data_IF_651023443156
#
_entry.id   IF_651023443156
#
_cell.length_a   1.000
_cell.length_b   1.000
_cell.length_c   1.000
_cell.angle_alpha   90.00
_cell.angle_beta   90.00
_cell.angle_gamma   90.00
#
_symmetry.space_group_name_H-M   'P 1'
#
loop_
_entity.id
_entity.type
_entity.pdbx_description
1 polymer ?
#
# COMPACT_ATOMS: atom_id res chain seq x y z
N UNK A 1 75.61 -3.40 -15.94
CA UNK A 1 74.33 -2.86 -17.27
C UNK A 1 73.44 -4.45 -17.65
N UNK A 2 72.67 -4.02 -16.33
CA UNK A 2 71.59 -3.09 -15.74
C UNK A 2 71.19 -2.24 -16.02
N UNK A 3 69.94 -2.33 -16.60
CA UNK A 3 68.81 -1.37 -16.75
C UNK A 3 67.93 -1.24 -17.65
N UNK A 4 67.95 -2.35 -18.62
CA UNK A 4 66.73 -1.96 -19.93
C UNK A 4 65.78 -3.81 -19.42
N UNK A 5 65.93 -4.63 -18.51
CA UNK A 5 65.22 -5.63 -18.17
C UNK A 5 64.10 -5.41 -17.45
N UNK A 6 63.24 -4.19 -17.00
CA UNK A 6 62.65 -3.48 -16.16
C UNK A 6 61.28 -3.04 -16.83
N UNK A 7 61.66 -2.70 -17.87
CA UNK A 7 60.46 -1.77 -18.71
C UNK A 7 59.04 -2.65 -19.63
N UNK A 8 59.56 -3.96 -20.11
CA UNK A 8 58.94 -4.98 -21.02
C UNK A 8 58.26 -5.93 -20.15
N UNK A 9 58.29 -5.97 -18.95
CA UNK A 9 57.11 -7.45 -17.90
C UNK A 9 56.33 -6.70 -17.12
N UNK A 10 55.95 -5.29 -17.18
CA UNK A 10 55.25 -4.95 -16.27
C UNK A 10 53.54 -4.54 -17.34
N UNK A 11 53.48 -4.64 -18.35
CA UNK A 11 52.14 -4.15 -19.84
C UNK A 11 51.98 -5.71 -19.29
N UNK A 12 51.95 -7.20 -19.27
CA UNK A 12 51.24 -8.23 -18.97
C UNK A 12 50.15 -8.83 -18.17
N UNK A 13 49.84 -7.88 -17.04
CA UNK A 13 49.46 -8.55 -15.82
C UNK A 13 48.17 -8.08 -15.64
N UNK A 14 47.36 -7.08 -16.92
CA UNK A 14 45.95 -6.59 -16.46
C UNK A 14 45.00 -7.75 -17.39
N UNK A 15 45.35 -8.27 -17.73
CA UNK A 15 44.33 -10.01 -17.50
C UNK A 15 44.08 -10.69 -16.71
N UNK A 16 43.59 -9.75 -15.38
CA UNK A 16 43.06 -10.83 -14.04
C UNK A 16 41.79 -10.60 -14.44
N UNK A 17 41.33 -11.84 -15.12
CA UNK A 17 39.77 -11.99 -15.57
C UNK A 17 39.10 -11.70 -14.68
N UNK A 18 37.56 -11.27 -16.13
CA UNK A 18 35.81 -11.37 -15.72
C UNK A 18 35.84 -12.83 -15.11
N UNK A 19 36.06 -13.16 -13.84
CA UNK A 19 35.50 -13.41 -13.03
C UNK A 19 34.12 -12.58 -13.35
N UNK A 20 33.18 -13.44 -13.67
CA UNK A 20 31.38 -13.60 -13.84
C UNK A 20 31.17 -13.89 -12.28
N UNK A 21 31.43 -12.38 -11.54
CA UNK A 21 30.75 -12.00 -10.47
C UNK A 21 29.74 -12.89 -9.99
N UNK A 22 30.60 -14.10 -9.01
CA UNK A 22 29.35 -15.26 -8.44
C UNK A 22 28.56 -14.24 -7.29
N UNK A 23 27.63 -13.70 -8.08
CA UNK A 23 26.78 -12.82 -6.85
C UNK A 23 25.63 -14.20 -6.30
N UNK A 24 26.57 -14.38 -5.19
CA UNK A 24 25.76 -15.35 -3.84
C UNK A 24 24.96 -14.50 -2.95
N UNK A 25 23.48 -14.47 -3.00
CA UNK A 25 22.69 -14.08 -2.52
C UNK A 25 23.15 -13.89 -1.07
N UNK A 26 22.60 -13.05 -0.20
CA UNK A 26 23.01 -13.28 1.25
C UNK A 26 22.61 -14.18 2.08
N UNK A 27 22.54 -15.51 2.70
CA UNK A 27 22.06 -16.04 3.70
C UNK A 27 21.84 -14.96 4.82
N UNK A 28 19.80 -15.51 6.01
CA UNK A 28 19.60 -14.96 6.72
C UNK A 28 19.13 -16.46 7.85
N UNK A 29 19.40 -16.43 8.92
CA UNK A 29 18.90 -17.41 9.80
C UNK A 29 17.86 -17.16 10.80
N UNK A 30 17.14 -16.74 10.64
CA UNK A 30 15.96 -17.20 11.62
C UNK A 30 16.25 -17.68 13.18
N UNK A 31 15.85 -17.68 14.36
CA UNK A 31 16.41 -18.82 14.96
C UNK A 31 14.60 -18.52 15.79
N UNK A 32 13.56 -18.78 15.73
CA UNK A 32 12.41 -19.71 15.95
C UNK A 32 12.23 -20.55 15.55
N UNK A 33 11.16 -21.31 16.57
CA UNK A 33 11.66 -22.97 16.45
C UNK A 33 11.02 -23.62 15.39
N UNK A 34 11.74 -24.88 15.48
CA UNK A 34 11.05 -26.12 14.52
C UNK A 34 11.16 -25.81 12.88
N UNK A 35 12.68 -26.10 12.79
CA UNK A 35 13.27 -26.67 11.42
C UNK A 35 13.61 -25.39 10.57
N UNK A 36 14.89 -25.30 10.85
CA UNK A 36 15.62 -24.18 9.92
C UNK A 36 15.65 -23.75 8.56
N UNK A 37 14.95 -23.40 8.15
CA UNK A 37 14.61 -22.97 6.81
C UNK A 37 15.60 -22.25 6.93
N UNK A 38 16.40 -21.74 5.91
CA UNK A 38 17.55 -20.62 5.71
C UNK A 38 16.47 -19.64 4.83
N UNK A 39 16.16 -18.71 5.44
CA UNK A 39 15.80 -17.49 4.32
C UNK A 39 16.78 -16.65 3.86
N UNK A 40 17.14 -16.55 2.34
CA UNK A 40 17.72 -15.12 1.86
C UNK A 40 17.30 -14.05 2.06
N UNK A 41 18.22 -13.15 1.84
CA UNK A 41 17.13 -11.48 1.50
C UNK A 41 18.34 -11.52 0.47
N UNK A 42 17.55 -10.87 -0.94
CA UNK A 42 17.72 -10.90 -1.67
C UNK A 42 19.18 -9.16 -2.06
N UNK A 43 20.37 -9.46 -2.18
CA UNK A 43 20.96 -7.97 -2.41
C UNK A 43 20.28 -6.88 -3.20
N UNK A 44 19.70 -7.75 -4.12
CA UNK A 44 18.67 -6.85 -4.82
C UNK A 44 17.85 -6.12 -4.46
N UNK A 45 17.60 -4.36 -4.61
CA UNK A 45 16.28 -3.90 -4.02
C UNK A 45 15.45 -3.68 -5.79
N UNK A 46 14.22 -3.41 -6.20
CA UNK A 46 13.55 -2.93 -7.18
C UNK A 46 13.60 -1.71 -6.93
N UNK A 47 13.64 -0.70 -5.90
CA UNK A 47 14.13 0.58 -5.90
C UNK A 47 14.19 0.96 -4.66
N UNK A 48 14.23 2.03 -4.24
CA UNK A 48 14.24 3.07 -2.56
C UNK A 48 13.12 3.46 -2.05
N UNK A 49 12.33 2.84 -2.73
CA UNK A 49 10.81 2.97 -2.71
C UNK A 49 10.00 1.32 -1.75
N UNK A 50 10.69 0.39 -2.37
CA UNK A 50 10.42 -0.62 -1.62
C UNK A 50 11.21 -1.38 -0.54
N UNK A 51 10.89 -2.14 -0.02
CA UNK A 51 11.49 -2.74 1.32
C UNK A 51 11.98 -4.49 0.49
N UNK A 52 13.39 -4.89 1.28
CA UNK A 52 13.52 -5.92 0.41
C UNK A 52 12.97 -6.97 0.98
N UNK A 53 12.38 -8.39 0.67
CA UNK A 53 11.82 -9.00 1.10
C UNK A 53 12.54 -10.77 1.70
N UNK A 54 12.09 -11.67 2.16
CA UNK A 54 13.09 -12.75 2.89
C UNK A 54 12.82 -14.01 1.11
N UNK A 55 13.61 -14.27 1.18
CA UNK A 55 13.27 -15.78 -0.04
C UNK A 55 13.61 -17.27 0.83
N UNK A 56 12.00 -18.07 1.43
CA UNK A 56 10.88 -17.97 0.72
C UNK A 56 10.13 -17.01 1.12
N UNK A 57 9.48 -16.16 0.10
CA UNK A 57 8.78 -14.94 0.56
C UNK A 57 7.30 -15.44 1.55
N UNK A 58 8.02 -14.61 2.76
CA UNK A 58 7.09 -14.84 3.84
C UNK A 58 5.68 -13.92 3.74
N UNK A 59 4.58 -14.28 3.44
CA UNK A 59 2.89 -13.30 3.46
C UNK A 59 2.55 -13.03 4.72
N UNK A 60 3.31 -13.41 5.92
CA UNK A 60 2.46 -13.24 7.09
C UNK A 60 0.89 -14.70 7.01
N UNK A 61 0.96 -14.45 8.38
CA UNK A 61 -0.28 -14.96 8.44
C UNK A 61 -1.95 -14.93 8.03
N UNK A 62 -2.27 -13.64 7.80
CA UNK A 62 -3.44 -13.16 7.50
C UNK A 62 -3.43 -13.28 5.37
N UNK A 63 -2.65 -13.79 4.97
CA UNK A 63 -2.49 -13.88 3.53
C UNK A 63 -3.66 -13.81 2.56
N UNK A 64 -3.80 -12.92 1.76
CA UNK A 64 -5.02 -12.96 1.03
C UNK A 64 -6.52 -12.26 1.33
N UNK A 65 -6.36 -11.86 3.21
CA UNK A 65 -7.73 -11.25 3.62
C UNK A 65 -7.84 -9.94 3.18
N UNK A 66 -6.89 -9.28 2.63
CA UNK A 66 -7.08 -7.69 2.21
C UNK A 66 -7.72 -7.74 1.12
N UNK A 67 -7.40 -9.00 0.14
CA UNK A 67 -8.22 -9.32 -1.11
C UNK A 67 -9.73 -9.25 -1.05
N UNK A 68 -9.97 -9.60 -0.47
CA UNK A 68 -11.28 -10.00 0.33
C UNK A 68 -12.62 -9.18 0.94
N UNK A 69 -12.27 -8.25 1.45
CA UNK A 69 -12.97 -6.99 2.26
C UNK A 69 -12.91 -6.04 2.05
N UNK A 70 -11.90 -5.87 1.19
CA UNK A 70 -11.65 -3.97 1.03
C UNK A 70 -12.68 -4.01 -0.36
N UNK A 71 -13.54 -2.21 -0.50
CA UNK A 71 -14.22 -2.10 -1.45
C UNK A 71 -13.93 -2.31 -3.18
N UNK A 72 -13.09 -1.93 -3.61
CA UNK A 72 -12.35 -1.89 -5.30
C UNK A 72 -10.74 -2.17 -4.72
N UNK A 73 -10.23 -2.61 -5.93
CA UNK A 73 -9.14 -2.58 -6.30
C UNK A 73 -7.89 -2.31 -6.21
N UNK A 74 -8.64 -0.61 -6.26
CA UNK A 74 -7.40 0.66 -6.15
C UNK A 74 -7.23 0.52 -4.36
N UNK A 75 -8.25 0.44 -3.56
CA UNK A 75 -7.88 0.56 -2.20
C UNK A 75 -6.83 -0.33 -1.46
N UNK A 76 -6.96 -1.71 -2.63
CA UNK A 76 -5.90 -2.71 -2.10
C UNK A 76 -4.65 -2.72 -1.95
N UNK A 77 -4.74 -2.07 -3.41
CA UNK A 77 -3.04 -1.65 -3.78
C UNK A 77 -2.71 -0.15 -3.18
N UNK A 78 -3.43 0.74 -2.32
CA UNK A 78 -2.91 1.79 -1.98
C UNK A 78 -3.03 1.27 -0.65
N UNK A 79 -3.95 0.88 0.18
CA UNK A 79 -3.69 -0.07 1.48
C UNK A 79 -2.45 -0.45 1.79
N UNK A 80 -2.22 -1.51 1.14
CA UNK A 80 -0.55 -1.96 0.88
C UNK A 80 0.29 -1.50 0.78
N UNK A 81 0.74 -0.60 -0.07
CA UNK A 81 2.07 -0.15 -0.71
C UNK A 81 1.60 1.18 -0.01
N UNK A 82 0.96 2.13 0.48
CA UNK A 82 0.95 3.16 1.39
C UNK A 82 1.43 2.93 3.01
N UNK A 83 1.16 2.10 2.99
CA UNK A 83 1.52 1.55 4.62
C UNK A 83 2.73 1.11 4.24
N UNK A 84 3.84 0.64 3.87
CA UNK A 84 4.90 0.76 2.96
C UNK A 84 5.08 1.98 3.39
N UNK A 85 4.70 2.92 2.49
CA UNK A 85 5.38 4.37 2.42
C UNK A 85 4.95 5.08 4.05
N UNK A 86 4.28 4.71 5.21
CA UNK A 86 3.91 5.37 6.03
C UNK A 86 4.94 4.56 6.84
N UNK A 87 5.60 3.01 6.56
CA UNK A 87 6.77 2.73 7.64
C UNK A 87 8.08 3.69 7.91
N UNK A 88 8.53 4.32 6.49
CA UNK A 88 9.39 4.53 6.07
C UNK A 88 9.94 5.63 6.34
N UNK A 89 8.78 6.53 7.62
CA UNK A 89 8.76 7.17 8.88
C UNK A 89 9.91 6.83 10.05
N UNK A 90 9.62 5.61 10.28
CA UNK A 90 10.45 4.72 11.15
C UNK A 90 11.44 3.94 11.21
N UNK A 91 11.55 2.94 10.00
CA UNK A 91 12.35 2.10 9.50
C UNK A 91 12.81 2.21 7.54
N UNK A 92 13.90 2.55 8.03
CA UNK A 92 14.72 2.60 6.39
C UNK A 92 14.63 1.81 6.07
N UNK A 93 14.22 1.50 4.39
CA UNK A 93 14.71 0.33 3.58
C UNK A 93 15.91 -0.07 3.11
N UNK A 94 16.93 0.68 3.72
CA UNK A 94 18.64 0.38 3.59
C UNK A 94 18.66 -0.24 4.65
N UNK A 95 18.25 -0.47 5.66
CA UNK A 95 18.34 -0.97 6.98
C UNK A 95 17.01 -2.14 7.73
N UNK A 96 16.26 -1.86 7.00
CA UNK A 96 15.21 -2.89 7.29
C UNK A 96 14.60 -3.47 5.99
N UNK A 97 14.03 -5.07 6.25
CA UNK A 97 13.75 -5.76 5.64
C UNK A 97 11.78 -6.38 5.72
N UNK A 98 10.91 -6.67 4.86
CA UNK A 98 10.02 -6.27 5.17
C UNK A 98 9.74 -8.39 5.40
N UNK A 99 8.38 -8.54 6.15
CA UNK A 99 7.86 -9.49 6.55
C UNK A 99 6.58 -9.48 6.56
N UNK A 100 5.50 -10.26 6.09
CA UNK A 100 4.28 -10.45 6.16
C UNK A 100 3.85 -10.49 7.84
N UNK A 101 2.71 -9.76 8.04
CA UNK A 101 2.39 -10.18 9.92
C UNK A 101 2.35 -11.40 10.67
N UNK A 102 2.68 -11.65 11.83
CA UNK A 102 3.01 -12.54 12.58
C UNK A 102 2.29 -12.80 13.46
N UNK A 103 1.72 -11.38 14.21
CA UNK A 103 0.73 -11.37 15.05
C UNK A 103 -0.67 -11.39 15.00
N UNK A 104 -1.24 -10.47 14.38
CA UNK A 104 -2.63 -10.63 13.74
C UNK A 104 -2.95 -12.12 12.69
N UNK A 105 -3.51 -12.91 13.06
CA UNK A 105 -3.80 -14.16 12.08
C UNK A 105 -5.50 -13.98 11.23
N UNK A 106 -5.60 -14.76 10.95
CA UNK A 106 -6.84 -14.46 9.49
C UNK A 106 -7.72 -14.88 10.37
N UNK A 107 -8.10 -15.77 11.46
CA UNK A 107 -9.09 -15.70 12.64
C UNK A 107 -9.19 -14.25 13.56
N UNK A 108 -7.92 -13.98 14.17
CA UNK A 108 -7.76 -12.79 14.88
C UNK A 108 -8.43 -11.28 14.03
N UNK A 109 -8.34 -11.47 12.98
CA UNK A 109 -8.69 -10.07 11.90
C UNK A 109 -10.53 -10.23 11.73
N UNK A 110 -10.44 -11.72 11.22
CA UNK A 110 -11.77 -12.07 11.18
C UNK A 110 -12.71 -11.61 12.14
N UNK A 111 -12.27 -12.15 13.78
CA UNK A 111 -12.97 -11.85 14.97
C UNK A 111 -13.07 -9.95 14.90
N UNK A 112 -11.95 -9.46 14.84
CA UNK A 112 -11.62 -8.10 15.25
C UNK A 112 -12.77 -7.61 14.94
N UNK A 113 -12.69 -7.62 13.12
CA UNK A 113 -13.63 -6.67 12.14
C UNK A 113 -15.30 -6.80 12.03
N UNK A 114 -15.49 -7.91 13.19
CA UNK A 114 -17.04 -8.43 12.73
C UNK A 114 -18.01 -7.16 14.27
N UNK A 115 -18.91 -7.05 14.19
CA UNK A 115 -19.74 -6.11 15.09
C UNK A 115 -19.32 -7.30 16.23
N UNK A 116 -19.18 -5.92 17.19
CA UNK A 116 -19.29 -6.80 18.82
C UNK A 116 -20.90 -7.14 19.20
N UNK A 117 -20.75 -8.61 19.94
CA UNK A 117 -22.49 -8.87 20.03
C UNK A 117 -22.58 -8.37 21.22
N UNK A 118 -23.85 -8.78 21.41
CA UNK A 118 -24.49 -8.27 22.74
C UNK A 118 -24.80 -9.37 23.77
N UNK A 119 -24.59 -8.78 25.08
CA UNK A 119 -25.37 -9.98 26.18
C UNK A 119 -25.73 -10.93 25.59
N UNK A 120 -27.28 -11.31 24.83
CA UNK A 120 -28.24 -12.16 24.37
C UNK A 120 -27.32 -13.07 23.14
N UNK A 121 -27.11 -11.97 22.53
CA UNK A 121 -25.81 -12.67 21.08
C UNK A 121 -24.87 -13.70 21.82
N UNK A 122 -24.16 -12.95 22.57
CA UNK A 122 -23.20 -14.03 23.36
C UNK A 122 -23.37 -15.30 24.07
N UNK A 123 -24.41 -14.90 24.96
CA UNK A 123 -25.20 -16.12 25.90
C UNK A 123 -25.68 -17.32 24.63
N UNK A 124 -26.83 -16.61 23.36
CA UNK A 124 -27.38 -18.19 22.58
C UNK A 124 -26.33 -18.37 21.90
N UNK A 125 -24.94 -17.68 21.54
CA UNK A 125 -23.80 -18.29 21.01
C UNK A 125 -23.29 -19.29 21.84
N UNK A 126 -23.14 -19.11 23.11
CA UNK A 126 -22.54 -20.01 24.27
C UNK A 126 -23.46 -21.36 24.24
N UNK A 127 -25.01 -20.77 24.50
CA UNK A 127 -25.51 -22.25 24.55
C UNK A 127 -25.66 -23.27 23.63
N UNK A 128 -25.37 -22.38 22.31
CA UNK A 128 -25.45 -23.33 20.88
C UNK A 128 -24.36 -24.22 20.83
N UNK A 129 -23.07 -23.95 21.28
CA UNK A 129 -22.24 -24.34 21.23
C UNK A 129 -21.59 -25.70 22.18
N UNK A 130 -22.94 -25.50 23.31
CA UNK A 130 -22.60 -26.76 24.40
C UNK A 130 -21.16 -26.96 25.00
N UNK A 131 -21.49 -27.00 26.35
CA UNK A 131 -20.00 -26.92 27.74
C UNK A 131 -18.44 -27.45 27.03
N UNK A 132 -18.05 -28.18 25.96
CA UNK A 132 -16.72 -27.98 25.69
C UNK A 132 -16.25 -26.60 24.70
N UNK A 133 -16.74 -25.67 24.22
CA UNK A 133 -16.82 -24.71 24.08
C UNK A 133 -15.81 -23.93 24.67
N UNK A 134 -14.53 -23.41 24.29
CA UNK A 134 -13.70 -22.50 24.98
C UNK A 134 -14.46 -20.87 24.94
N UNK A 135 -14.77 -20.12 25.97
CA UNK A 135 -15.15 -19.40 25.71
C UNK A 135 -15.00 -18.46 24.51
N UNK A 136 -16.28 -18.17 23.75
CA UNK A 136 -15.78 -17.33 22.20
C UNK A 136 -15.59 -16.02 22.77
N UNK A 137 -14.32 -15.73 22.12
CA UNK A 137 -14.38 -13.96 22.74
C UNK A 137 -14.93 -13.08 22.23
N UNK A 138 -15.80 -12.07 22.47
CA UNK A 138 -16.61 -11.26 22.31
C UNK A 138 -15.14 -9.72 22.14
N UNK A 139 -14.60 -10.06 20.64
CA UNK A 139 -13.59 -9.16 20.46
C UNK A 139 -14.02 -8.18 19.34
N UNK A 140 -15.19 -8.40 18.98
CA UNK A 140 -15.50 -7.58 17.80
C UNK A 140 -15.15 -6.09 17.71
N UNK A 141 -14.82 -5.13 16.76
CA UNK A 141 -14.59 -4.33 17.01
C UNK A 141 -15.80 -2.74 16.56
N UNK A 142 -16.63 -3.57 15.33
CA UNK A 142 -17.86 -2.76 14.69
C UNK A 142 -18.96 -2.22 16.04
N UNK A 143 -19.83 -1.30 16.49
CA UNK A 143 -20.39 -1.69 17.02
C UNK A 143 -21.52 -2.49 16.72
N UNK A 144 -22.21 -2.94 18.28
CA UNK A 144 -23.53 -3.83 18.21
C UNK A 144 -24.67 -3.23 17.39
N UNK A 145 -25.30 -3.90 16.54
CA UNK A 145 -26.96 -3.30 16.16
C UNK A 145 -27.62 -2.84 17.57
N UNK A 146 -28.37 -1.91 17.54
CA UNK A 146 -29.43 -1.74 18.74
C UNK A 146 -30.28 -3.07 18.27
N UNK A 147 -30.85 -2.94 19.25
CA UNK A 147 -32.36 -3.92 19.92
C UNK A 147 -33.24 -3.39 19.44
N UNK A 148 -34.21 -4.17 19.03
CA UNK A 148 -35.73 -3.67 18.96
C UNK A 148 -36.13 -3.47 18.10
N UNK A 149 -37.24 -2.88 17.50
CA UNK A 149 -37.87 -2.83 16.14
C UNK A 149 -37.65 -2.23 15.16
N UNK A 150 -36.74 -1.36 15.56
CA UNK A 150 -36.15 -0.66 14.25
C UNK A 150 -35.95 -1.46 12.96
N UNK A 151 -36.16 -0.55 11.05
CA UNK A 151 -35.54 -1.30 10.60
C UNK A 151 -33.72 -1.63 10.52
N UNK A 152 -33.36 -2.57 9.69
CA UNK A 152 -31.75 -2.16 9.86
C UNK A 152 -31.19 -0.90 9.13
N UNK A 153 -32.57 -0.54 7.91
CA UNK A 153 -31.74 0.86 7.54
C UNK A 153 -31.68 1.92 8.90
N UNK A 154 -32.28 2.33 9.40
CA UNK A 154 -32.09 2.72 10.75
C UNK A 154 -31.15 2.26 11.48
N UNK A 155 -30.62 1.07 12.28
CA UNK A 155 -29.66 0.35 12.60
C UNK A 155 -28.83 0.79 12.31
N UNK A 156 -28.17 0.69 11.11
CA UNK A 156 -26.86 0.63 10.37
C UNK A 156 -26.66 1.56 10.10
N UNK A 157 -27.82 3.18 10.19
CA UNK A 157 -27.56 4.26 10.13
C UNK A 157 -26.68 4.96 11.50
N UNK A 158 -26.98 4.22 12.35
CA UNK A 158 -26.68 4.74 13.95
C UNK A 158 -25.51 4.10 14.31
N UNK A 159 -25.20 2.86 13.51
CA UNK A 159 -24.35 1.65 14.25
C UNK A 159 -23.91 0.88 12.89
N UNK A 160 -22.84 1.76 12.15
CA UNK A 160 -22.97 1.34 10.81
C UNK A 160 -21.05 0.64 11.13
N UNK A 161 -20.54 -0.03 10.01
CA UNK A 161 -19.48 -0.72 10.57
C UNK A 161 -18.48 -0.22 10.06
N UNK A 162 -17.33 0.64 10.81
CA UNK A 162 -16.57 1.78 10.47
C UNK A 162 -15.03 0.57 10.26
N UNK A 163 -15.13 -0.66 10.18
CA UNK A 163 -13.60 -1.02 10.33
C UNK A 163 -14.11 -2.26 9.16
N UNK A 164 -13.34 -2.21 7.91
CA UNK A 164 -13.60 -3.81 7.02
C UNK A 164 -12.57 -4.74 7.23
N UNK A 165 -11.29 -3.96 7.42
CA UNK A 165 -10.26 -4.64 7.63
C UNK A 165 -9.18 -4.28 8.28
N UNK A 166 -7.51 -5.13 8.88
CA UNK A 166 -6.76 -4.92 9.51
C UNK A 166 -5.65 -5.40 8.71
N UNK A 167 -4.24 -4.95 8.56
CA UNK A 167 -3.06 -5.33 8.16
C UNK A 167 -2.00 -5.16 8.83
N UNK A 168 -1.24 -5.80 8.97
CA UNK A 168 -0.09 -5.94 9.46
C UNK A 168 1.30 -6.17 8.21
N UNK A 169 2.21 -5.31 8.61
CA UNK A 169 3.55 -5.65 7.92
C UNK A 169 4.47 -5.55 9.19
N UNK A 170 5.48 -6.83 9.15
CA UNK A 170 6.71 -6.62 9.66
C UNK A 170 8.03 -6.13 9.46
N UNK A 171 8.88 -5.76 10.05
CA UNK A 171 10.12 -4.98 9.84
C UNK A 171 11.08 -5.50 10.75
N UNK A 172 12.12 -6.11 9.94
CA UNK A 172 13.59 -6.65 10.55
C UNK A 172 14.89 -6.15 10.23
N UNK A 173 15.86 -6.27 11.20
CA UNK A 173 16.55 -5.75 11.04
C UNK A 173 17.90 -6.52 11.22
N UNK A 174 19.24 -6.49 10.81
CA UNK A 174 20.49 -7.59 10.19
C UNK A 174 20.63 -7.55 12.20
N UNK A 175 20.93 -8.46 12.60
CA UNK A 175 21.45 -8.38 13.91
C UNK A 175 23.17 -9.13 14.03
N UNK A 176 23.93 -8.58 13.24
CA UNK A 176 25.22 -9.53 13.09
C UNK A 176 25.13 -10.44 12.07
N UNK A 177 26.04 -11.45 11.66
CA UNK A 177 26.54 -12.15 9.99
C UNK A 177 24.89 -12.80 10.27
N UNK A 178 24.44 -13.56 10.91
CA UNK A 178 23.22 -14.40 10.83
C UNK A 178 21.63 -14.28 11.22
N UNK A 179 21.89 -13.61 12.00
CA UNK A 179 20.81 -12.70 12.94
C UNK A 179 19.50 -11.85 12.64
N UNK A 180 18.62 -12.00 13.23
CA UNK A 180 17.90 -11.10 12.72
C UNK A 180 16.70 -10.41 13.88
N UNK A 181 16.36 -9.71 13.81
CA UNK A 181 16.05 -9.13 14.88
C UNK A 181 14.48 -8.09 14.61
N UNK A 182 13.28 -8.53 14.87
CA UNK A 182 11.81 -7.65 14.38
C UNK A 182 12.02 -6.34 15.11
N UNK A 183 12.44 -5.25 14.50
CA UNK A 183 12.89 -3.39 14.81
C UNK A 183 11.28 -2.76 14.87
N UNK A 184 10.18 -3.33 14.30
CA UNK A 184 9.35 -2.81 14.03
C UNK A 184 7.76 -3.39 13.40
N UNK A 185 6.64 -3.29 14.10
CA UNK A 185 5.09 -3.71 13.72
C UNK A 185 4.63 -2.11 12.77
N UNK A 186 4.19 -2.19 11.49
CA UNK A 186 2.87 -1.30 11.39
C UNK A 186 1.64 -1.83 11.12
N UNK A 187 0.70 -1.31 11.65
CA UNK A 187 -0.16 -1.84 11.76
C UNK A 187 -1.50 -0.95 10.56
N UNK A 188 -2.27 -1.21 9.85
CA UNK A 188 -3.26 -0.40 8.74
C UNK A 188 -4.49 -1.16 9.24
N UNK A 189 -5.21 0.03 9.45
CA UNK A 189 -6.67 0.06 9.73
C UNK A 189 -7.79 0.37 8.34
N UNK A 190 -8.05 -0.70 7.84
CA UNK A 190 -9.00 0.00 6.49
C UNK A 190 -10.42 0.19 7.09
N UNK A 191 -11.15 1.50 7.33
CA UNK A 191 -11.97 2.14 7.47
C UNK A 191 -12.91 2.09 6.52
N UNK A 192 -14.09 2.27 6.32
CA UNK A 192 -15.22 2.36 4.95
C UNK A 192 -15.27 3.90 5.47
N UNK A 193 -15.60 4.34 4.30
CA UNK A 193 -16.56 5.68 4.04
C UNK A 193 -17.98 5.65 3.97
N UNK A 194 -17.96 4.57 2.79
CA UNK A 194 -19.58 3.90 3.21
C UNK A 194 -19.42 2.46 3.57
N UNK A 195 -20.65 2.36 3.79
CA UNK A 195 -21.13 0.76 4.34
C UNK A 195 -21.77 0.31 3.58
N UNK A 196 -21.85 -0.83 2.59
CA UNK A 196 -22.68 -1.23 2.01
C UNK A 196 -23.14 -2.91 2.73
N UNK A 197 -24.69 -2.78 2.85
CA UNK A 197 -25.42 -3.89 3.41
C UNK A 197 -26.92 -4.02 2.29
N UNK A 198 -27.51 -5.02 2.86
CA UNK A 198 -28.78 -5.50 2.41
C UNK A 198 -29.96 -5.15 3.58
N UNK A 199 -30.61 -4.39 3.15
CA UNK A 199 -32.20 -4.13 4.15
C UNK A 199 -32.71 -5.57 4.27
N UNK A 200 -34.01 -6.12 5.12
CA UNK A 200 -34.46 -7.50 5.46
C UNK A 200 -35.26 -7.44 4.35
N UNK A 201 -35.47 -6.84 3.51
CA UNK A 201 -36.20 -7.43 2.08
C UNK A 201 -34.99 -8.05 1.07
N UNK A 202 -33.82 -7.87 1.27
CA UNK A 202 -32.70 -8.39 0.57
C UNK A 202 -32.01 -7.14 -0.64
N UNK A 203 -32.94 -5.47 -0.26
CA UNK A 203 -32.35 -4.73 -1.36
C UNK A 203 -31.15 -4.06 -0.69
N UNK A 204 -30.41 -3.83 -1.76
CA UNK A 204 -28.90 -2.96 -1.39
C UNK A 204 -29.42 -1.62 -0.88
N UNK A 205 -28.49 -1.22 0.46
CA UNK A 205 -28.39 0.08 1.03
C UNK A 205 -27.33 0.66 1.51
N UNK A 206 -27.00 1.71 1.37
CA UNK A 206 -25.73 2.21 1.71
C UNK A 206 -25.51 3.31 2.71
N UNK A 207 -24.96 2.87 4.07
CA UNK A 207 -24.65 4.40 5.06
C UNK A 207 -23.35 5.00 4.87
N UNK A 208 -23.39 6.32 4.12
CA UNK A 208 -22.04 6.92 4.42
C UNK A 208 -21.75 7.35 5.76
N UNK A 209 -20.30 7.63 6.21
CA UNK A 209 -19.76 7.86 7.67
C UNK A 209 -18.65 8.81 7.24
N UNK A 210 -19.45 9.76 8.38
CA UNK A 210 -18.25 11.08 7.79
C UNK A 210 -17.05 10.89 8.85
N UNK A 211 -16.32 11.98 8.05
CA UNK A 211 -14.92 11.38 7.97
C UNK A 211 -14.41 11.53 9.73
N UNK A 212 -15.16 12.47 10.19
CA UNK A 212 -14.44 12.70 11.70
C UNK A 212 -15.04 11.51 12.80
N UNK A 213 -16.27 11.03 12.50
CA UNK A 213 -16.33 9.99 13.11
C UNK A 213 -15.77 8.57 12.81
N UNK A 214 -15.34 8.63 11.10
CA UNK A 214 -14.52 7.20 11.21
C UNK A 214 -13.24 7.20 12.11
N UNK A 215 -12.43 8.56 11.86
CA UNK A 215 -11.41 9.23 12.22
C UNK A 215 -11.50 8.64 14.12
N UNK A 216 -12.63 9.46 14.78
CA UNK A 216 -12.62 8.94 16.04
C UNK A 216 -12.93 7.24 16.20
N UNK A 217 -13.36 6.46 16.02
CA UNK A 217 -13.42 5.33 15.64
C UNK A 217 -12.37 4.62 15.10
N UNK A 218 -11.94 4.76 14.41
CA UNK A 218 -10.36 4.40 13.91
C UNK A 218 -9.33 4.64 15.50
N UNK A 219 -9.02 5.52 15.68
CA UNK A 219 -8.16 5.60 16.91
C UNK A 219 -8.59 4.67 17.91
N UNK A 220 -9.96 4.78 18.40
CA UNK A 220 -10.30 3.74 19.37
C UNK A 220 -10.23 2.34 18.84
N UNK A 221 -10.20 2.06 17.68
CA UNK A 221 -10.14 0.27 17.31
C UNK A 221 -8.57 0.10 17.43
N UNK A 222 -7.93 1.53 17.20
CA UNK A 222 -6.04 1.09 17.03
C UNK A 222 -5.33 0.45 18.53
N UNK A 223 -6.26 1.39 19.03
CA UNK A 223 -5.94 1.01 21.19
C UNK A 223 -6.45 -0.06 21.47
N UNK A 224 -7.72 -0.83 20.71
CA UNK A 224 -8.15 -2.25 21.46
C UNK A 224 -7.19 -3.15 20.48
N UNK A 225 -7.02 -2.91 18.97
CA UNK A 225 -6.17 -3.88 18.38
C UNK A 225 -4.35 -4.19 19.22
N UNK A 226 -3.71 -2.75 19.67
CA UNK A 226 -2.69 -3.20 20.78
C UNK A 226 -3.02 -4.24 21.50
N UNK A 227 -4.07 -3.74 22.56
CA UNK A 227 -4.30 -4.49 23.50
C UNK A 227 -4.33 -5.89 23.16
N UNK A 228 -4.69 -6.26 21.77
CA UNK A 228 -5.06 -7.46 21.52
C UNK A 228 -3.72 -8.46 21.28
N UNK A 229 -2.63 -7.57 20.30
CA UNK A 229 -1.76 -7.61 20.14
C UNK A 229 -0.63 -8.40 20.48
N UNK A 230 -0.92 -7.15 22.28
CA UNK A 230 0.04 -7.46 23.63
C UNK A 230 -0.38 -8.78 23.96
N UNK A 231 -1.41 -9.10 24.21
CA UNK A 231 -1.84 -10.10 24.94
C UNK A 231 -1.55 -11.70 24.69
N UNK A 232 -1.76 -11.52 22.90
CA UNK A 232 -1.47 -12.76 22.16
C UNK A 232 0.13 -13.33 22.09
N UNK A 233 0.75 -12.11 21.94
CA UNK A 233 2.31 -11.94 21.99
C UNK A 233 2.73 -10.95 22.89
N UNK A 234 3.44 -11.34 24.41
CA UNK A 234 3.80 -10.01 25.16
C UNK A 234 5.39 -9.76 24.72
N UNK A 235 5.66 -9.89 24.31
CA UNK A 235 7.03 -9.61 23.21
C UNK A 235 6.67 -8.28 22.12
N UNK A 236 5.62 -8.53 22.17
CA UNK A 236 5.26 -7.01 21.11
C UNK A 236 5.48 -5.62 22.48
N UNK A 237 5.28 -5.60 23.64
CA UNK A 237 5.29 -4.80 24.45
C UNK A 237 6.77 -4.01 23.97
N UNK A 238 7.66 -4.90 23.67
CA UNK A 238 8.86 -3.85 23.55
C UNK A 238 9.31 -3.99 22.01
N UNK A 239 8.93 -3.92 21.39
CA UNK A 239 8.68 -3.40 19.40
C UNK A 239 7.49 -1.99 19.54
N UNK A 240 8.83 -1.20 18.86
CA UNK A 240 7.57 -0.09 18.62
C UNK A 240 6.64 -0.69 17.51
N UNK A 241 5.34 -0.35 17.78
CA UNK A 241 4.32 -0.33 16.72
C UNK A 241 3.26 1.35 16.00
N UNK A 242 3.49 1.51 14.90
CA UNK A 242 3.14 2.09 14.02
C UNK A 242 1.38 1.58 13.68
N UNK A 243 0.58 2.43 14.22
CA UNK A 243 -0.89 2.02 13.76
C UNK A 243 -1.55 3.25 12.21
N UNK A 244 -1.95 3.12 11.48
CA UNK A 244 -2.35 4.26 10.16
C UNK A 244 -3.48 3.82 10.56
N UNK A 245 -4.48 4.83 10.03
CA UNK A 245 -5.59 4.38 9.59
C UNK A 245 -5.66 4.85 8.00
N UNK A 246 -6.49 3.88 7.62
CA UNK A 246 -7.40 4.30 5.59
C UNK A 246 -8.02 4.78 5.66
N UNK A 247 -9.08 5.12 4.83
CA UNK A 247 -10.37 5.70 4.59
C UNK A 247 -10.46 5.06 3.22
N UNK A 248 -10.89 3.85 3.05
CA UNK A 248 -11.48 3.49 1.82
C UNK A 248 -12.56 4.54 0.78
N UNK A 249 -12.10 4.20 -0.24
CA UNK A 249 -13.00 4.83 -1.76
C UNK A 249 -14.15 4.19 -1.21
N UNK A 250 -15.73 4.70 -2.31
CA UNK A 250 -16.83 4.03 -2.08
C UNK A 250 -16.72 3.54 -3.23
N UNK A 251 -17.40 1.94 -3.51
CA UNK A 251 -17.18 1.04 -4.61
C UNK A 251 -16.94 1.81 -6.10
N UNK A 252 -18.13 2.48 -6.60
CA UNK A 252 -17.93 2.96 -7.35
C UNK A 252 -16.34 4.20 -8.00
N UNK A 253 -15.57 4.28 -7.06
CA UNK A 253 -14.62 5.04 -7.18
C UNK A 253 -13.60 4.55 -7.69
N UNK A 254 -13.11 5.91 -8.64
CA UNK A 254 -12.54 5.61 -9.33
C UNK A 254 -10.67 5.70 -9.24
N UNK A 255 -10.48 6.21 -7.93
CA UNK A 255 -9.35 6.53 -7.38
C UNK A 255 -9.34 5.98 -6.40
N UNK A 256 -7.99 4.87 -5.58
CA UNK A 256 -8.38 4.79 -4.10
C UNK A 256 -8.72 5.71 -3.22
N UNK A 257 -9.12 5.38 -2.10
CA UNK A 257 -8.81 6.15 -0.46
C UNK A 257 -7.93 6.63 -0.54
N UNK A 258 -7.57 7.11 0.83
CA UNK A 258 -6.58 7.68 1.32
C UNK A 258 -5.92 7.55 2.44
N UNK A 259 -4.82 7.55 3.05
CA UNK A 259 -4.44 7.21 4.02
C UNK A 259 -4.86 8.61 4.95
N UNK A 260 -5.08 8.50 6.39
CA UNK A 260 -5.67 9.95 6.97
C UNK A 260 -4.94 10.40 8.32
N UNK A 261 -4.20 9.52 9.10
CA UNK A 261 -3.99 9.43 10.45
C UNK A 261 -2.41 8.57 10.50
N UNK A 262 -1.48 8.54 11.36
CA UNK A 262 -1.09 7.54 11.78
C UNK A 262 -0.81 7.83 13.67
N UNK A 263 0.05 6.88 14.06
CA UNK A 263 0.66 7.21 15.08
C UNK A 263 1.49 6.39 15.95
N UNK A 264 2.82 6.35 16.08
CA UNK A 264 4.13 5.45 16.86
C UNK A 264 3.71 5.23 18.18
N UNK A 265 3.50 4.15 18.53
CA UNK A 265 3.70 3.37 19.87
C UNK A 265 5.29 3.08 20.20
N UNK A 266 5.63 3.72 21.02
CA UNK A 266 6.96 3.58 21.77
C UNK A 266 7.12 2.40 22.47
N UNK A 267 8.30 1.34 22.07
CA UNK A 267 8.63 0.41 23.21
C UNK A 267 7.93 0.91 24.67
N UNK A 268 7.58 -0.05 25.38
CA UNK A 268 6.82 -0.13 27.04
C UNK A 268 5.47 0.47 26.75
N UNK A 269 4.84 1.30 25.85
CA UNK A 269 3.82 1.94 26.27
C UNK A 269 2.58 0.96 25.78
N UNK A 270 1.82 0.98 26.29
CA UNK A 270 0.28 0.45 26.29
C UNK A 270 -0.72 1.36 25.29
N UNK A 271 -0.75 2.17 25.01
CA UNK A 271 -1.59 3.68 24.50
C UNK A 271 -0.85 3.72 23.36
N UNK A 272 -2.21 4.30 22.23
CA UNK A 272 -2.03 4.90 21.35
C UNK A 272 -2.10 6.34 21.16
N UNK A 273 -1.14 6.94 21.21
CA UNK A 273 -1.30 8.43 21.17
C UNK A 273 -0.57 8.82 20.39
N UNK A 274 -0.70 10.33 20.49
CA UNK A 274 0.29 11.47 19.77
C UNK A 274 0.05 11.20 17.92
N UNK A 275 -1.28 11.29 17.21
CA UNK A 275 -2.17 11.17 16.19
C UNK A 275 -1.41 12.05 15.21
N UNK A 276 -0.39 11.52 14.26
CA UNK A 276 -0.45 12.89 12.96
C UNK A 276 -1.35 12.75 11.77
N UNK A 277 -1.95 13.96 11.55
CA UNK A 277 -2.59 13.56 10.07
C UNK A 277 -1.73 13.39 8.72
N UNK A 278 -2.41 12.73 8.03
CA UNK A 278 -2.62 13.00 6.87
C UNK A 278 -2.88 13.21 5.89
N UNK A 279 -2.68 14.67 5.59
CA UNK A 279 -3.36 15.29 4.06
C UNK A 279 -3.06 14.28 2.92
N UNK A 280 -3.35 13.31 2.50
CA UNK A 280 -3.30 12.65 1.54
C UNK A 280 -4.47 12.32 0.77
N UNK A 281 -4.41 13.01 -0.92
CA UNK A 281 -5.51 12.34 -1.47
C UNK A 281 -5.26 12.37 -3.43
N UNK A 282 -6.40 11.35 -3.60
CA UNK A 282 -6.26 11.41 -5.07
C UNK A 282 -7.22 12.12 -6.07
N UNK A 283 -7.27 12.54 -7.26
CA UNK A 283 -7.88 12.83 -8.13
C UNK A 283 -7.66 12.44 -9.70
N UNK A 284 -8.83 12.65 -10.34
CA UNK A 284 -8.68 12.33 -11.52
C UNK A 284 -8.15 13.09 -12.74
N UNK A 285 -7.97 13.36 -13.60
CA UNK A 285 -7.48 14.43 -14.84
C UNK A 285 -8.14 13.92 -15.91
N UNK A 286 -8.80 14.47 -16.52
CA UNK A 286 -9.76 15.90 -16.11
C UNK A 286 -11.06 15.35 -15.10
N UNK A 287 -11.04 15.89 -14.39
CA UNK A 287 -12.56 15.69 -13.90
C UNK A 287 -12.85 17.28 -12.65
N UNK A 288 -14.23 16.81 -12.28
CA UNK A 288 -15.17 18.17 -12.10
C UNK A 288 -14.76 17.99 -10.80
N UNK A 289 -14.44 16.92 -10.19
CA UNK A 289 -13.86 16.92 -8.58
C UNK A 289 -12.39 17.78 -8.68
N UNK A 290 -11.72 17.28 -9.43
CA UNK A 290 -10.28 18.53 -9.35
C UNK A 290 -10.93 19.62 -9.49
N UNK A 291 -11.54 20.22 -10.34
CA UNK A 291 -12.00 21.59 -10.32
C UNK A 291 -12.53 22.15 -9.57
N UNK A 292 -13.36 21.42 -8.59
CA UNK A 292 -13.80 22.06 -7.39
C UNK A 292 -13.04 22.16 -6.13
N UNK A 293 -11.78 21.31 -5.89
CA UNK A 293 -11.07 21.28 -5.13
C UNK A 293 -9.85 22.23 -5.17
N UNK A 294 -9.97 22.98 -6.35
CA UNK A 294 -9.15 24.15 -6.73
C UNK A 294 -7.65 23.91 -7.52
N UNK A 295 -7.61 22.48 -7.91
CA UNK A 295 -6.81 21.30 -8.65
C UNK A 295 -6.61 22.19 -10.03
N UNK A 296 -6.68 23.64 -10.52
CA UNK A 296 -7.07 24.27 -12.23
C UNK A 296 -5.97 23.88 -12.76
N UNK A 297 -4.85 24.04 -11.89
CA UNK A 297 -3.30 24.86 -12.47
C UNK A 297 -2.93 23.00 -13.22
N UNK A 298 -2.93 22.08 -12.21
CA UNK A 298 -2.85 20.59 -12.70
C UNK A 298 -4.01 20.12 -13.43
N UNK A 299 -5.04 20.70 -13.83
CA UNK A 299 -6.45 20.31 -15.06
C UNK A 299 -5.81 21.16 -16.02
N UNK A 300 -5.10 22.01 -15.77
CA UNK A 300 -4.84 23.33 -17.39
C UNK A 300 -3.33 22.26 -18.06
N UNK A 301 -2.64 22.37 -17.28
CA UNK A 301 -1.29 21.16 -17.56
C UNK A 301 -1.90 19.67 -18.38
N UNK A 302 -2.82 18.80 -17.78
CA UNK A 302 -3.32 17.81 -18.51
C UNK A 302 -4.14 17.95 -19.86
N UNK A 303 -4.91 19.13 -19.65
CA UNK A 303 -5.35 19.27 -20.93
C UNK A 303 -4.73 19.98 -22.06
N UNK A 304 -3.30 20.58 -21.67
CA UNK A 304 -2.16 21.45 -22.33
C UNK A 304 -1.92 20.07 -23.28
N UNK A 305 -1.16 19.07 -22.41
CA UNK A 305 -0.27 17.84 -22.84
C UNK A 305 -1.46 17.37 -23.87
N UNK A 306 -2.84 17.07 -23.08
CA UNK A 306 -3.62 16.15 -24.00
C UNK A 306 -3.94 16.86 -25.32
N UNK A 307 -4.05 18.16 -25.56
CA UNK A 307 -4.06 18.77 -26.73
C UNK A 307 -3.09 18.72 -27.89
N UNK A 308 -2.02 18.86 -26.78
CA UNK A 308 -0.49 18.71 -27.83
C UNK A 308 -0.36 16.98 -28.51
N UNK A 309 -1.07 16.12 -27.84
CA UNK A 309 -0.96 15.17 -28.57
C UNK A 309 -2.30 15.06 -29.53
N UNK A 310 -3.11 15.75 -29.23
CA UNK A 310 -4.39 15.87 -30.83
C UNK A 310 -3.51 16.77 -31.38
N UNK A 311 -2.53 17.42 -31.95
CA UNK A 311 -2.31 17.94 -32.81
C UNK A 311 -1.50 17.22 -33.81
N UNK A 312 -0.64 15.84 -33.46
CA UNK A 312 0.28 15.26 -33.81
C UNK A 312 -0.80 14.05 -34.32
N UNK A 313 -1.77 13.42 -33.26
CA UNK A 313 -2.15 12.08 -33.47
C UNK A 313 -3.77 12.42 -33.42
N UNK A 314 -4.44 11.68 -34.74
CA UNK A 314 -5.55 11.85 -34.97
C UNK A 314 -6.55 10.63 -33.86
N UNK A 315 -7.39 10.92 -33.30
CA UNK A 315 -8.51 9.60 -33.21
C UNK A 315 -8.22 9.16 -31.66
N UNK A 316 -7.93 7.69 -31.05
CA UNK A 316 -7.73 7.26 -29.96
C UNK A 316 -6.72 8.01 -29.59
N UNK A 317 -5.49 8.42 -29.95
CA UNK A 317 -4.76 8.69 -29.78
C UNK A 317 -4.66 9.68 -28.65
N UNK A 318 -6.10 10.24 -28.34
CA UNK A 318 -6.46 11.57 -27.35
C UNK A 318 -7.08 11.19 -25.87
N UNK A 319 -6.93 10.17 -25.96
CA UNK A 319 -7.66 9.59 -24.48
C UNK A 319 -7.02 9.38 -23.40
N UNK A 320 -6.04 10.80 -22.89
CA UNK A 320 -5.52 11.11 -21.49
C UNK A 320 -6.12 10.41 -20.50
N UNK A 321 -6.13 9.44 -19.57
CA UNK A 321 -6.74 9.49 -18.33
C UNK A 321 -5.44 9.79 -17.51
N UNK A 322 -5.67 10.56 -16.02
CA UNK A 322 -4.76 11.14 -15.43
C UNK A 322 -5.13 11.31 -13.82
N UNK A 323 -4.53 10.08 -12.67
CA UNK A 323 -4.91 9.89 -11.48
C UNK A 323 -3.45 10.26 -11.00
N UNK A 324 -3.56 12.16 -10.29
CA UNK A 324 -2.61 12.43 -9.35
C UNK A 324 -2.92 11.80 -8.21
N UNK A 325 -1.72 11.69 -7.30
CA UNK A 325 -2.07 12.15 -6.03
C UNK A 325 -0.98 12.76 -5.28
N UNK A 326 -1.65 13.53 -4.05
CA UNK A 326 -1.37 14.69 -3.48
C UNK A 326 -0.77 14.33 -2.46
N UNK A 327 0.06 15.74 -1.77
CA UNK A 327 0.37 14.94 -0.19
C UNK A 327 0.58 16.71 0.29
N UNK A 328 0.24 16.45 1.29
CA UNK A 328 0.17 18.45 2.04
C UNK A 328 -0.17 19.26 0.66
N UNK A 329 -1.83 18.50 0.27
CA UNK A 329 -2.23 19.86 -1.06
C UNK A 329 -1.50 20.05 -2.27
N UNK A 330 0.30 19.32 -2.32
CA UNK A 330 0.98 19.38 -3.39
C UNK A 330 0.62 17.95 -4.26
N UNK A 331 0.79 17.80 -5.61
CA UNK A 331 0.82 17.38 -6.72
C UNK A 331 2.37 16.10 -6.67
N UNK A 332 2.49 15.61 -6.11
CA UNK A 332 3.63 14.11 -5.43
C UNK A 332 3.80 13.40 -6.61
N UNK A 333 2.57 12.82 -7.32
CA UNK A 333 2.92 11.57 -8.64
C UNK A 333 1.54 11.95 -9.47
N UNK A 334 1.85 11.93 -10.48
CA UNK A 334 1.14 12.10 -11.90
C UNK A 334 1.12 10.37 -12.48
N UNK A 335 0.26 9.68 -12.43
CA UNK A 335 -0.03 8.37 -13.37
C UNK A 335 -1.19 8.84 -14.68
N UNK A 336 -0.39 9.12 -16.30
CA UNK A 336 -1.20 9.19 -16.79
C UNK A 336 -1.15 7.38 -18.08
N UNK A 337 -2.32 7.14 -18.05
CA UNK A 337 -2.80 5.82 -19.48
C UNK A 337 -3.16 6.74 -20.15
N UNK A 338 -2.73 6.18 -21.94
CA UNK A 338 -3.10 6.60 -22.89
C UNK A 338 -3.55 4.96 -23.78
N UNK A 339 -4.27 4.87 -23.72
CA UNK A 339 -5.60 3.67 -24.44
C UNK A 339 -4.65 4.12 -26.09
N UNK A 340 -4.51 3.37 -27.21
CA UNK A 340 -3.84 3.53 -28.25
C UNK A 340 -4.31 2.67 -29.26
N UNK A 341 -4.82 2.64 -29.95
CA UNK A 341 -4.60 1.53 -31.62
C UNK A 341 -2.94 1.96 -32.68
N UNK A 342 -2.50 0.94 -32.26
CA UNK A 342 -1.37 0.99 -33.51
C UNK A 342 -1.12 0.00 -34.32
N UNK A 343 -1.10 0.28 -35.38
CA UNK A 343 -0.71 -0.17 -36.58
C UNK A 343 0.58 -0.97 -36.64
N UNK A 344 1.37 -0.81 -36.04
CA UNK A 344 2.81 -1.17 -35.61
C UNK A 344 3.99 -0.54 -35.07
N UNK A 345 5.30 -1.73 -34.74
CA UNK A 345 5.92 -0.93 -33.61
C UNK A 345 6.77 -0.01 -34.02
N UNK A 346 6.52 0.58 -35.26
CA UNK A 346 7.45 1.54 -35.72
C UNK A 346 6.75 2.78 -34.89
N UNK A 347 5.31 2.88 -35.03
CA UNK A 347 4.78 3.99 -34.80
C UNK A 347 4.17 3.98 -33.10
N UNK A 348 4.65 2.76 -32.46
CA UNK A 348 4.08 2.59 -30.91
C UNK A 348 5.95 3.89 -30.33
N UNK A 349 6.91 3.35 -30.70
CA UNK A 349 7.85 3.81 -30.75
C UNK A 349 8.45 5.53 -31.20
N UNK A 350 7.83 5.70 -32.35
CA UNK A 350 7.90 7.46 -32.23
C UNK A 350 6.45 8.06 -31.68
N UNK A 351 5.62 7.46 -31.25
CA UNK A 351 4.51 8.18 -30.19
C UNK A 351 5.23 7.93 -28.78
N UNK A 352 5.79 7.20 -28.24
CA UNK A 352 6.75 7.16 -26.97
C UNK A 352 7.67 8.05 -26.67
N UNK A 353 8.53 8.19 -28.00
CA UNK A 353 9.22 9.49 -28.08
C UNK A 353 8.57 10.71 -27.95
N UNK A 354 7.48 11.00 -28.81
CA UNK A 354 7.08 12.03 -28.44
C UNK A 354 6.28 12.68 -26.95
N UNK A 355 5.97 11.83 -26.63
CA UNK A 355 5.04 11.58 -25.50
C UNK A 355 6.09 11.71 -24.54
N UNK A 356 7.45 10.99 -24.50
CA UNK A 356 8.19 11.36 -23.63
C UNK A 356 9.09 12.80 -23.54
N UNK A 357 9.07 13.39 -24.47
CA UNK A 357 9.30 14.86 -25.16
C UNK A 357 8.24 15.68 -24.10
N UNK A 358 6.95 15.37 -24.37
CA UNK A 358 6.38 16.47 -23.59
C UNK A 358 5.72 16.12 -22.15
N UNK A 359 6.57 14.78 -21.70
CA UNK A 359 6.37 14.77 -20.25
C UNK A 359 7.21 15.49 -19.69
N UNK A 360 8.75 16.12 -20.23
CA UNK A 360 9.44 16.92 -19.69
C UNK A 360 9.08 18.40 -19.85
N UNK A 361 8.29 18.55 -21.36
CA UNK A 361 7.73 20.01 -21.28
C UNK A 361 6.81 20.06 -20.41
N UNK A 362 5.87 19.61 -20.20
CA UNK A 362 4.80 20.08 -19.50
C UNK A 362 4.78 19.86 -17.70
N UNK A 363 5.45 18.98 -17.20
CA UNK A 363 5.06 18.30 -16.05
C UNK A 363 6.79 18.49 -15.30
N UNK A 364 6.50 19.64 -14.19
CA UNK A 364 7.49 20.04 -13.43
C UNK A 364 8.84 18.90 -12.85
N UNK A 365 9.53 18.95 -12.59
CA UNK A 365 10.58 18.24 -12.01
C UNK A 365 10.34 17.95 -10.41
N UNK A 366 9.55 18.31 -10.06
CA UNK A 366 9.40 17.92 -8.39
C UNK A 366 8.59 16.72 -8.18
N UNK A 367 7.52 16.78 -9.08
CA UNK A 367 7.25 15.33 -9.11
C UNK A 367 7.29 14.32 -9.85
N UNK A 368 6.80 12.91 -9.18
CA UNK A 368 7.11 11.44 -10.45
C UNK A 368 5.76 11.78 -11.04
N UNK A 369 6.42 11.30 -12.70
CA UNK A 369 4.77 11.16 -13.73
C UNK A 369 5.46 9.97 -14.00
N UNK A 370 4.41 8.68 -14.21
CA UNK A 370 4.57 8.01 -14.87
C UNK A 370 3.42 7.77 -16.42
N UNK A 371 3.85 7.52 -17.35
CA UNK A 371 2.98 7.52 -18.56
C UNK A 371 2.82 5.87 -18.81
N UNK A 372 1.16 5.30 -19.19
CA UNK A 372 1.28 3.76 -19.34
C UNK A 372 0.86 4.07 -20.84
N UNK A 373 1.46 3.76 -22.08
CA UNK A 373 1.05 3.87 -23.12
C UNK A 373 0.06 1.98 -23.38
N UNK A 374 -0.78 1.62 -23.76
CA UNK A 374 -1.28 0.61 -23.97
C UNK A 374 -2.23 0.53 -25.33
N UNK A 375 -2.14 -0.82 -25.65
CA UNK A 375 -2.93 -1.36 -26.76
C UNK A 375 -4.34 -1.79 -25.92
N UNK A 376 -5.50 -2.19 -26.40
CA UNK A 376 -6.53 -3.20 -26.08
C UNK A 376 -6.14 -4.26 -25.58
N UNK A 377 -4.98 -4.76 -26.07
CA UNK A 377 -4.65 -5.93 -25.28
C UNK A 377 -3.68 -6.45 -24.43
N UNK A 378 -2.91 -5.08 -24.91
CA UNK A 378 -1.48 -5.23 -23.47
C UNK A 378 -0.43 -3.76 -23.21
N UNK A 379 0.14 -3.52 -22.78
CA UNK A 379 0.77 -2.11 -22.36
C UNK A 379 1.79 -2.47 -23.43
N UNK A 380 2.11 -1.17 -24.01
CA UNK A 380 2.96 -1.13 -25.54
C UNK A 380 4.32 -0.61 -25.35
N UNK A 381 3.89 0.40 -23.80
CA UNK A 381 4.99 1.09 -23.48
C UNK A 381 5.07 2.06 -21.65
N UNK A 382 6.15 2.03 -21.63
CA UNK A 382 6.15 2.36 -20.05
C UNK A 382 7.65 4.26 -20.13
N UNK A 383 6.78 4.95 -19.33
CA UNK A 383 7.63 6.26 -19.51
C UNK A 383 7.59 6.70 -17.89
N UNK A 384 8.66 6.61 -17.37
CA UNK A 384 9.00 7.12 -15.64
C UNK A 384 9.70 7.87 -15.54
N UNK A 385 9.45 8.99 -14.99
CA UNK A 385 10.24 10.39 -14.45
C UNK A 385 10.43 10.43 -12.86
N UNK A 386 11.51 9.81 -12.28
CA UNK A 386 11.49 10.12 -10.75
C UNK A 386 11.07 11.38 -10.62
N UNK A 387 11.05 12.09 -9.29
CA UNK A 387 11.29 13.31 -8.62
C UNK A 387 12.49 13.38 -8.87
N UNK A 388 12.84 14.87 -9.69
CA UNK A 388 14.38 15.44 -9.78
C UNK A 388 15.17 15.07 -10.65
N UNK A 389 14.63 13.79 -11.30
CA UNK A 389 15.06 13.76 -12.67
C UNK A 389 14.70 14.52 -13.96
N UNK A 390 15.95 14.64 -15.15
CA UNK A 390 15.61 15.67 -15.65
C UNK A 390 15.01 15.03 -16.65
N UNK A 391 15.39 13.59 -17.14
CA UNK A 391 15.09 12.54 -18.14
C UNK A 391 14.17 11.75 -18.17
N UNK A 392 13.00 10.83 -18.33
CA UNK A 392 12.72 10.07 -18.17
C UNK A 392 13.36 8.43 -18.65
N UNK A 393 13.25 7.89 -17.55
CA UNK A 393 13.51 6.07 -18.31
C UNK A 393 12.22 6.03 -19.10
N UNK A 394 12.69 5.31 -20.36
CA UNK A 394 11.87 4.49 -21.43
C UNK A 394 11.86 3.68 -21.75
N UNK A 395 10.57 2.93 -21.73
CA UNK A 395 11.03 1.02 -22.30
C UNK A 395 9.63 1.17 -23.21
N UNK A 396 10.15 0.56 -24.57
CA UNK A 396 9.38 -0.45 -24.93
C UNK A 396 9.05 -1.69 -24.51
N UNK A 397 7.49 -2.31 -24.70
CA UNK A 397 7.34 -3.70 -24.33
C UNK A 397 6.99 -4.40 -25.34
N UNK A 398 7.58 -5.75 -25.47
CA UNK A 398 7.32 -6.89 -26.97
C UNK A 398 6.48 -7.95 -26.28
#
# INVERSE_FOLDING_TARGET
MKKIALAVLSLSLLVSGCSMGSNKDEKAVEKSGKAKEQAVIPKYSISDEYYKTTVPFDPGRARGLVGQSLNNRLDIDEFETGLMRIAKESFSTKDYFFKGGDVLDTQTIQMLVKRKRTDAEQKELEDKLKKDAVKFPNVGLNPALSEGSESLEVKNKKSPMYISNILEHDYYVRKGENDVERGGIVVGLAMNSVQYYEEEHGYPREAAIPDAKMLAEGKRMAQEILKVMQQKKPEIKNIPVTFAIYRQGPKSSLVPGNFVSYAKVEKGSETVEDWKPINEKYYLFPSEQAKSDNKREDLARVSNFKAKLSEYFQGDYTAVIGTGMYRDDELREMKLDIPVQFNGKAEVIGFTQYVAGLVMEYFPNYMKVQVTIKSVERPEAIIIREAKQDEPFVKILD
#
